data_IF_945738953657
#
_entry.id   IF_945738953657
#
_cell.length_a   1.000
_cell.length_b   1.000
_cell.length_c   1.000
_cell.angle_alpha   90.00
_cell.angle_beta   90.00
_cell.angle_gamma   90.00
#
_symmetry.space_group_name_H-M   'P 1'
#
loop_
_entity.id
_entity.type
_entity.pdbx_description
1 polymer ?
#
# COMPACT_ATOMS: atom_id res chain seq x y z
N UNK A 1 -15.02 -3.04 -22.39
CA UNK A 1 -15.20 -2.18 -21.10
C UNK A 1 -14.79 -2.59 -20.09
N UNK A 2 -13.90 -2.37 -19.01
CA UNK A 2 -13.22 -2.42 -17.94
C UNK A 2 -13.54 -2.19 -16.89
N UNK A 3 -13.83 -2.76 -15.97
CA UNK A 3 -13.73 -1.90 -14.55
C UNK A 3 -12.98 -1.65 -13.40
N UNK A 4 -12.61 -0.88 -13.14
CA UNK A 4 -11.14 -0.36 -12.44
C UNK A 4 -11.83 0.52 -10.87
N UNK A 5 -10.86 0.46 -9.96
CA UNK A 5 -11.02 1.82 -8.98
C UNK A 5 -9.62 2.24 -9.09
N UNK A 6 -9.12 1.97 -9.83
CA UNK A 6 -7.99 3.21 -9.97
C UNK A 6 -7.61 4.19 -10.22
N UNK A 7 -8.84 4.75 -11.02
CA UNK A 7 -8.96 5.99 -11.27
C UNK A 7 -9.78 6.96 -9.70
N UNK A 8 -8.66 7.14 -9.38
CA UNK A 8 -8.70 8.38 -8.18
C UNK A 8 -8.78 9.90 -8.55
N UNK A 9 -9.80 10.75 -7.71
CA UNK A 9 -9.13 12.00 -7.68
C UNK A 9 -9.75 12.51 -6.45
N UNK A 10 -8.44 13.63 -6.24
CA UNK A 10 -9.20 14.16 -5.00
C UNK A 10 -10.00 14.87 -4.16
N UNK A 11 -10.34 14.55 -3.24
CA UNK A 11 -12.22 14.78 -2.43
C UNK A 11 -11.56 16.03 -1.69
N UNK A 12 -12.75 17.28 -1.74
CA UNK A 12 -12.39 18.34 -0.76
C UNK A 12 -12.95 17.95 0.74
N UNK A 13 -12.39 18.62 1.23
CA UNK A 13 -13.11 18.34 2.95
C UNK A 13 -12.44 16.99 3.39
N UNK A 14 -13.60 16.77 4.68
CA UNK A 14 -13.87 16.06 5.63
C UNK A 14 -14.24 14.47 4.98
N UNK A 15 -13.64 13.15 4.66
CA UNK A 15 -14.07 11.80 4.12
C UNK A 15 -14.00 10.68 5.25
N UNK A 16 -15.20 10.02 5.67
CA UNK A 16 -15.11 8.73 6.36
C UNK A 16 -14.31 7.70 5.85
N UNK A 17 -13.50 7.27 7.12
CA UNK A 17 -12.51 6.13 6.78
C UNK A 17 -13.18 4.83 7.49
N UNK A 18 -13.67 3.70 7.04
CA UNK A 18 -14.35 2.54 7.82
C UNK A 18 -13.69 1.88 7.71
N UNK A 19 -13.83 0.52 7.75
CA UNK A 19 -13.09 -0.69 8.44
C UNK A 19 -12.80 -1.34 6.92
N UNK A 20 -13.27 -1.26 5.67
CA UNK A 20 -13.21 -2.09 5.06
C UNK A 20 -12.59 -0.73 3.59
N UNK A 21 -13.44 0.78 3.81
CA UNK A 21 -13.12 1.50 2.56
C UNK A 21 -13.25 2.72 2.97
N UNK A 22 -12.68 3.85 2.05
CA UNK A 22 -13.11 5.39 2.50
C UNK A 22 -14.41 5.54 1.89
N UNK A 23 -15.34 6.40 2.12
CA UNK A 23 -16.50 6.61 1.69
C UNK A 23 -16.23 7.63 -0.13
N UNK A 24 -17.48 6.72 -0.78
CA UNK A 24 -17.10 7.04 -2.11
C UNK A 24 -16.13 6.48 -2.71
N UNK A 25 -15.64 5.68 -2.22
CA UNK A 25 -14.16 4.64 -2.89
C UNK A 25 -15.42 3.54 -3.21
N UNK A 26 -14.57 2.84 -4.67
CA UNK A 26 -15.22 1.26 -4.48
C UNK A 26 -14.15 0.62 -5.12
N UNK A 27 -13.72 -0.65 -4.90
CA UNK A 27 -13.29 -1.10 -5.51
C UNK A 27 -13.70 -2.51 -6.26
N UNK A 28 -13.49 -2.63 -7.75
CA UNK A 28 -13.63 -3.50 -8.55
C UNK A 28 -13.51 -5.07 -8.19
N UNK A 29 -12.75 -5.19 -7.57
CA UNK A 29 -11.75 -6.26 -7.37
C UNK A 29 -11.84 -6.84 -5.94
N UNK A 30 -12.97 -7.25 -5.00
CA UNK A 30 -13.03 -7.52 -3.70
C UNK A 30 -12.08 -9.09 -3.45
N UNK A 31 -11.41 -9.58 -4.22
CA UNK A 31 -11.15 -10.79 -3.73
C UNK A 31 -9.65 -10.68 -3.91
N UNK A 32 -8.72 -9.79 -4.72
CA UNK A 32 -7.23 -9.27 -4.65
C UNK A 32 -6.89 -7.73 -4.04
N UNK A 33 -8.37 -6.88 -4.01
CA UNK A 33 -8.26 -5.96 -3.75
C UNK A 33 -8.83 -4.80 -2.56
N UNK A 34 -9.80 -6.27 -2.01
CA UNK A 34 -10.43 -5.62 -1.01
C UNK A 34 -9.90 -6.49 0.39
N UNK A 35 -11.02 -5.95 1.52
CA UNK A 35 -10.73 -6.85 2.94
C UNK A 35 -9.84 -5.86 4.00
N UNK A 36 -10.68 -6.10 5.23
CA UNK A 36 -9.91 -5.47 6.01
C UNK A 36 -8.39 -4.79 6.22
N UNK A 37 -7.28 -5.56 5.85
CA UNK A 37 -6.07 -5.49 5.37
C UNK A 37 -5.54 -4.74 4.30
N UNK A 38 -7.04 -3.99 3.48
CA UNK A 38 -6.57 -3.28 2.18
C UNK A 38 -7.75 -2.28 2.21
N UNK A 39 -8.13 -1.90 3.22
CA UNK A 39 -9.36 -0.64 3.43
C UNK A 39 -8.56 0.68 2.77
N UNK A 40 -7.42 0.58 2.93
CA UNK A 40 -6.91 2.25 2.51
C UNK A 40 -5.42 1.44 1.89
N UNK A 41 -5.28 2.41 0.68
CA UNK A 41 -4.00 2.59 -0.35
C UNK A 41 -3.30 3.80 0.07
N UNK A 42 -1.93 3.78 0.12
CA UNK A 42 -0.82 4.84 0.76
C UNK A 42 -0.11 4.63 -0.30
N UNK A 43 0.21 5.36 -0.53
CA UNK A 43 1.76 6.56 -1.86
C UNK A 43 2.30 7.10 -1.52
N UNK A 44 3.62 7.42 -1.35
CA UNK A 44 4.29 8.28 -1.31
C UNK A 44 4.46 9.26 -2.11
N UNK A 45 4.28 10.89 -1.95
CA UNK A 45 4.37 11.78 -2.98
C UNK A 45 5.83 11.81 -3.60
N UNK A 46 6.87 11.77 -2.88
CA UNK A 46 8.58 11.45 -3.31
C UNK A 46 8.74 10.45 -4.42
N UNK A 47 7.88 9.45 -4.90
CA UNK A 47 8.24 8.97 -5.90
C UNK A 47 7.69 9.31 -7.21
N UNK A 48 6.70 10.03 -7.39
CA UNK A 48 6.28 10.97 -8.31
C UNK A 48 6.77 11.81 -9.42
N UNK A 49 8.21 12.54 -8.23
CA UNK A 49 8.88 12.84 -9.39
C UNK A 49 9.70 11.95 -10.26
N UNK A 50 10.29 10.87 -9.50
CA UNK A 50 10.96 10.06 -10.03
C UNK A 50 9.73 9.60 -11.76
N UNK A 51 8.64 9.08 -11.25
CA UNK A 51 8.28 8.27 -12.63
C UNK A 51 7.98 9.06 -13.60
N UNK A 52 7.87 10.71 -12.91
CA UNK A 52 7.62 11.59 -14.00
C UNK A 52 9.04 12.02 -14.88
N UNK A 53 9.67 12.06 -14.19
CA UNK A 53 11.10 12.26 -15.09
C UNK A 53 11.11 10.78 -16.11
N UNK A 54 10.80 9.59 -15.31
CA UNK A 54 11.15 8.48 -16.35
C UNK A 54 10.34 8.17 -17.52
N UNK A 55 8.61 8.81 -16.83
CA UNK A 55 7.94 8.41 -18.30
C UNK A 55 7.11 9.70 -18.63
N UNK A 56 8.36 10.40 -19.05
CA UNK A 56 8.15 11.86 -19.93
C UNK A 56 7.72 11.04 -21.44
N UNK A 57 6.94 12.09 -21.82
CA UNK A 57 6.13 13.17 -21.67
C UNK A 57 4.73 12.86 -20.65
N UNK A 58 4.56 12.07 -20.51
CA UNK A 58 3.52 11.44 -19.29
C UNK A 58 3.73 12.19 -18.17
N UNK A 59 2.42 12.73 -17.35
CA UNK A 59 2.79 13.08 -16.11
C UNK A 59 1.83 12.38 -15.15
N UNK A 60 2.48 12.00 -13.77
CA UNK A 60 1.37 11.15 -12.95
C UNK A 60 1.30 12.52 -11.90
N UNK A 61 -0.06 12.48 -11.55
CA UNK A 61 -0.79 13.19 -10.46
C UNK A 61 -1.50 12.45 -9.09
N UNK A 62 -1.44 12.67 -7.90
CA UNK A 62 -1.80 12.30 -6.79
C UNK A 62 -3.07 10.78 -7.20
N UNK A 63 -2.93 10.10 -6.37
CA UNK A 63 -4.60 9.09 -7.46
C UNK A 63 -3.78 8.43 -8.58
N UNK A 64 -2.89 8.62 -8.93
CA UNK A 64 -1.76 7.79 -10.26
C UNK A 64 -1.57 6.57 -10.03
N UNK A 65 -1.53 6.00 -8.90
CA UNK A 65 -1.06 4.39 -8.43
C UNK A 65 -2.49 4.01 -7.96
N UNK A 66 -3.55 4.75 -8.15
CA UNK A 66 -4.66 4.39 -7.12
C UNK A 66 -5.02 4.15 -5.75
N UNK A 67 -4.23 5.14 -5.56
CA UNK A 67 -4.04 5.35 -4.02
C UNK A 67 -4.89 6.08 -3.03
N UNK A 68 -5.72 5.67 -1.83
CA UNK A 68 -6.25 6.86 -1.30
C UNK A 68 -5.93 8.20 -0.62
N UNK A 69 -4.74 7.72 0.04
CA UNK A 69 -3.33 8.84 0.84
C UNK A 69 -2.38 8.63 -0.55
N UNK A 70 -2.01 10.13 -0.51
CA UNK A 70 -0.74 10.26 -0.70
C UNK A 70 -0.08 11.14 -0.09
N UNK A 71 0.93 10.39 0.55
CA UNK A 71 1.63 11.13 1.85
C UNK A 71 2.58 11.57 1.56
N UNK A 72 3.43 12.55 2.06
CA UNK A 72 4.45 13.44 2.49
C UNK A 72 5.64 12.96 3.32
N UNK A 73 6.46 13.18 3.58
CA UNK A 73 7.72 12.50 4.61
C UNK A 73 7.76 11.27 4.85
N UNK A 74 7.14 10.40 4.43
CA UNK A 74 6.93 9.13 4.86
C UNK A 74 7.40 7.96 3.61
N UNK A 75 8.35 7.10 3.62
CA UNK A 75 8.87 6.22 2.91
C UNK A 75 8.53 4.64 3.23
N UNK A 76 8.78 3.64 1.95
CA UNK A 76 8.90 2.41 2.30
C UNK A 76 10.01 1.61 3.14
N UNK A 77 11.03 2.79 3.91
CA UNK A 77 11.98 2.20 4.05
C UNK A 77 11.86 2.79 5.48
N UNK A 78 11.00 3.45 6.08
CA UNK A 78 10.74 4.30 6.94
C UNK A 78 9.62 3.43 8.12
N UNK A 79 8.50 3.70 7.27
CA UNK A 79 7.59 2.70 7.40
C UNK A 79 7.62 1.55 7.90
N UNK A 80 7.06 0.88 8.81
CA UNK A 80 7.12 -0.52 9.40
C UNK A 80 5.64 -1.42 9.27
N UNK A 81 5.66 -2.88 9.41
CA UNK A 81 4.73 -3.50 9.76
C UNK A 81 4.04 -3.30 10.59
N UNK A 82 2.79 -3.21 10.61
CA UNK A 82 2.58 -3.14 12.45
C UNK A 82 2.62 -1.38 12.91
N UNK A 83 2.88 -0.91 12.22
CA UNK A 83 2.92 0.68 12.39
C UNK A 83 0.86 1.37 12.77
N UNK A 84 1.31 2.02 14.02
CA UNK A 84 0.12 1.94 13.86
C UNK A 84 -0.27 4.03 13.57
N UNK A 85 -1.19 4.66 12.92
CA UNK A 85 -0.89 6.22 13.00
C UNK A 85 -2.81 6.42 13.17
N UNK A 86 -2.69 7.91 13.94
CA UNK A 86 -3.90 8.62 13.91
C UNK A 86 -3.43 9.47 12.58
N UNK A 87 -5.28 9.27 11.86
CA UNK A 87 -4.97 9.57 11.28
C UNK A 87 -6.10 10.14 11.04
N UNK A 88 -6.20 11.81 11.29
CA UNK A 88 -7.76 12.50 11.86
C UNK A 88 -8.21 11.93 13.12
N UNK A 89 -9.50 11.57 12.86
CA UNK A 89 -10.71 11.02 13.83
C UNK A 89 -10.01 9.76 13.93
N UNK A 90 -9.70 8.74 12.86
CA UNK A 90 -9.46 7.65 12.54
C UNK A 90 -7.81 7.37 13.05
N UNK A 91 -7.87 5.58 13.33
CA UNK A 91 -6.41 4.73 13.76
C UNK A 91 -6.32 3.81 12.65
N UNK A 92 -5.02 3.89 12.20
CA UNK A 92 -5.19 3.07 10.87
C UNK A 92 -3.46 2.03 11.48
N UNK A 93 -3.61 1.07 10.49
CA UNK A 93 -2.11 0.33 11.05
C UNK A 93 -1.94 -0.03 9.72
N UNK A 94 -0.70 -0.08 9.48
CA UNK A 94 0.00 -1.07 8.03
C UNK A 94 0.05 -2.70 7.98
N UNK A 95 -0.86 -3.13 7.17
CA UNK A 95 -1.01 -4.71 6.81
C UNK A 95 -0.01 -5.11 6.13
N UNK A 96 0.68 -4.79 5.30
CA UNK A 96 1.56 -5.15 4.07
C UNK A 96 1.64 -4.00 2.80
N UNK A 97 2.64 -4.24 2.08
CA UNK A 97 3.11 -3.40 1.16
C UNK A 97 2.45 -3.87 -0.25
N UNK A 98 2.08 -2.50 -0.60
CA UNK A 98 1.20 -2.56 -1.72
C UNK A 98 1.73 -3.99 -3.16
N UNK A 99 1.16 -4.41 -3.56
CA UNK A 99 1.60 -5.23 -4.44
C UNK A 99 0.79 -4.49 -6.14
N UNK A 100 1.73 -4.28 -6.76
CA UNK A 100 0.77 -3.66 -8.07
C UNK A 100 0.70 -4.55 -8.67
N UNK A 101 -0.73 -4.45 -9.54
CA UNK A 101 -1.34 -5.57 -10.41
C UNK A 101 -1.32 -4.41 -12.10
N UNK A 102 -1.80 -5.88 -12.61
CA UNK A 102 -1.63 -5.53 -14.26
C UNK A 102 -2.54 -4.17 -14.64
N UNK A 103 -3.88 -3.43 -14.15
CA UNK A 103 -4.40 -2.68 -14.28
C UNK A 103 -3.90 -1.36 -14.46
N UNK A 104 -2.76 -1.16 -13.45
CA UNK A 104 -1.50 0.33 -13.49
C UNK A 104 -1.20 0.18 -14.73
N UNK A 105 -0.17 -1.19 -15.10
CA UNK A 105 0.06 -1.22 -16.55
C UNK A 105 -0.54 -0.82 -18.06
N UNK A 106 -2.39 -1.19 -17.59
CA UNK A 106 -3.32 -0.55 -18.71
C UNK A 106 -3.89 0.53 -18.60
N UNK A 107 -3.76 1.09 -17.18
CA UNK A 107 -4.24 2.64 -16.83
C UNK A 107 -3.57 4.00 -17.87
N UNK A 108 -1.61 3.52 -18.47
CA UNK A 108 -0.95 4.07 -18.77
C UNK A 108 -0.61 3.42 -20.50
N UNK A 109 -0.70 2.67 -20.73
CA UNK A 109 -0.47 1.87 -21.97
C UNK A 109 0.75 1.58 -21.55
N UNK A 110 1.23 1.27 -20.67
CA UNK A 110 2.80 1.02 -20.33
C UNK A 110 3.16 -0.30 -20.17
N UNK A 111 4.10 -1.17 -20.99
CA UNK A 111 3.90 -2.64 -20.67
C UNK A 111 4.68 -2.93 -19.40
N UNK A 112 4.66 -4.29 -18.54
CA UNK A 112 5.74 -4.29 -17.53
C UNK A 112 5.57 -2.88 -16.70
N UNK A 113 4.47 -2.14 -16.38
CA UNK A 113 4.43 -0.81 -15.62
C UNK A 113 4.48 -1.31 -14.26
N UNK A 114 3.71 -2.17 -13.93
CA UNK A 114 3.40 -2.77 -12.63
C UNK A 114 4.37 -3.62 -12.39
N UNK A 115 5.13 -4.26 -13.34
CA UNK A 115 6.22 -5.01 -12.65
C UNK A 115 7.42 -3.98 -12.07
N UNK A 116 8.04 -2.80 -13.12
CA UNK A 116 8.56 -2.06 -13.12
C UNK A 116 8.62 -1.26 -11.47
N UNK A 117 7.33 -0.86 -11.23
CA UNK A 117 6.71 -0.28 -9.97
C UNK A 117 7.48 -1.43 -8.94
N UNK A 118 7.19 -3.04 -8.95
CA UNK A 118 7.16 -3.56 -8.13
C UNK A 118 8.66 -3.99 -8.01
N UNK A 119 9.71 -3.86 -9.01
CA UNK A 119 11.23 -4.20 -8.67
C UNK A 119 11.78 -2.91 -8.34
N UNK A 120 11.38 -2.06 -8.55
CA UNK A 120 11.50 -0.45 -7.59
C UNK A 120 12.00 -0.72 -6.18
N UNK A 121 10.56 -1.05 -5.70
CA UNK A 121 10.54 -1.20 -4.36
C UNK A 121 9.45 -0.13 -4.12
N UNK A 122 9.33 0.86 -4.45
CA UNK A 122 8.53 2.50 -4.30
C UNK A 122 6.97 1.82 -4.81
N UNK A 123 6.57 0.86 -3.83
CA UNK A 123 5.26 0.05 -4.32
C UNK A 123 4.05 0.88 -3.52
N UNK A 124 4.19 2.01 -2.36
CA UNK A 124 3.38 2.16 -1.38
C UNK A 124 2.97 1.20 -0.56
N UNK A 125 2.14 1.21 0.33
CA UNK A 125 1.12 0.16 1.48
C UNK A 125 -0.09 0.18 1.83
N UNK A 126 -0.74 -0.73 2.30
CA UNK A 126 -2.10 -0.82 2.79
C UNK A 126 -1.92 -0.65 3.94
N UNK A 127 -3.63 -0.02 4.54
CA UNK A 127 -3.47 0.15 6.21
C UNK A 127 -4.99 -0.25 5.96
N UNK A 128 -5.64 -1.32 7.19
CA UNK A 128 -5.86 -1.84 8.22
C UNK A 128 -6.73 -0.51 9.05
N UNK A 129 -8.23 -0.38 8.74
CA UNK A 129 -9.15 1.05 9.69
C UNK A 129 -8.97 -0.34 11.31
N UNK A 130 -8.11 0.54 12.51
CA UNK A 130 -8.36 0.09 13.61
C UNK A 130 -9.82 0.87 14.44
N UNK A 131 -9.69 2.10 14.30
CA UNK A 131 -10.94 2.71 14.55
C UNK A 131 -11.20 3.82 13.57
N UNK A 132 -12.66 3.42 13.16
CA UNK A 132 -13.23 4.87 12.06
C UNK A 132 -13.35 5.77 12.54
N UNK A 133 -13.43 6.93 11.66
CA UNK A 133 -13.37 8.46 11.48
C UNK A 133 -13.09 9.30 10.44
N UNK A 134 -13.21 10.55 10.66
CA UNK A 134 -12.82 11.44 9.51
C UNK A 134 -11.57 11.91 9.14
N UNK A 135 -11.37 12.31 7.96
CA UNK A 135 -9.68 12.13 7.49
C UNK A 135 -9.73 13.06 6.69
N UNK A 136 -9.11 14.36 6.38
CA UNK A 136 -9.16 15.48 5.79
C UNK A 136 -7.71 15.41 5.28
N UNK A 137 -7.65 15.73 3.59
CA UNK A 137 -6.59 16.35 2.67
C UNK A 137 -5.83 17.39 4.16
N UNK A 138 -4.17 17.35 4.29
CA UNK A 138 -3.37 17.85 5.04
C UNK A 138 -3.48 17.47 6.54
N UNK A 139 -4.51 16.33 6.62
CA UNK A 139 -4.39 15.63 8.25
C UNK A 139 -2.43 15.19 8.06
N UNK A 140 -2.28 15.39 9.12
CA UNK A 140 -0.68 15.08 9.92
C UNK A 140 -1.08 13.05 10.66
N UNK A 141 -0.11 12.37 9.75
CA UNK A 141 -0.30 11.02 10.02
C UNK A 141 0.86 11.19 11.30
N UNK A 142 0.21 10.76 12.69
CA UNK A 142 0.83 10.98 13.79
C UNK A 142 1.46 9.50 13.99
N UNK A 143 2.42 8.69 14.17
CA UNK A 143 3.17 7.69 14.81
C UNK A 143 2.62 7.62 16.06
N UNK A 144 1.54 6.27 16.71
CA UNK A 144 1.09 5.68 18.05
C UNK A 144 1.75 5.17 18.18
N UNK A 145 2.21 4.26 17.55
CA UNK A 145 2.76 2.58 17.85
C UNK A 145 3.72 2.09 16.78
N UNK A 146 5.05 0.99 16.96
CA UNK A 146 5.81 0.70 16.39
C UNK A 146 6.33 -0.46 17.18
N UNK A 147 5.63 -1.52 16.40
CA UNK A 147 5.76 -3.22 17.36
C UNK A 147 6.69 -4.08 17.00
N UNK A 148 7.39 -4.05 15.39
CA UNK A 148 8.24 -4.41 14.92
C UNK A 148 8.95 -3.57 13.61
N UNK A 149 9.97 -3.09 14.63
CA UNK A 149 10.86 -1.98 14.17
C UNK A 149 11.59 -2.91 12.23
N UNK A 150 11.99 -3.73 12.89
CA UNK A 150 12.87 -4.67 12.23
C UNK A 150 12.45 -4.87 10.54
N UNK A 151 10.96 -4.95 10.48
CA UNK A 151 10.59 -5.16 9.48
C UNK A 151 9.33 -3.88 8.50
N UNK A 152 10.29 -3.32 8.32
CA UNK A 152 10.01 -1.88 7.53
C UNK A 152 9.22 -2.46 5.92
N UNK A 153 8.27 -1.91 5.32
CA UNK A 153 7.83 -2.46 4.05
C UNK A 153 8.93 -2.56 2.77
N UNK A 154 9.95 -1.73 2.92
CA UNK A 154 11.30 -1.93 2.11
C UNK A 154 11.33 -3.59 2.04
N UNK A 155 11.89 -3.69 3.46
CA UNK A 155 12.76 -5.14 3.95
C UNK A 155 10.92 -6.41 3.82
N UNK A 156 10.01 -6.50 3.98
CA UNK A 156 8.95 -7.00 3.84
C UNK A 156 8.95 -7.17 1.96
N UNK A 157 8.84 -6.46 0.92
CA UNK A 157 8.92 -5.83 -0.46
C UNK A 157 10.20 -7.01 -0.56
N UNK A 158 11.49 -7.00 -0.15
CA UNK A 158 12.55 -7.53 -0.29
C UNK A 158 12.51 -9.05 -0.30
N UNK A 159 12.21 -9.71 0.91
CA UNK A 159 11.73 -11.05 1.17
C UNK A 159 10.62 -11.55 0.20
N UNK A 160 9.76 -10.73 -0.07
CA UNK A 160 8.65 -11.46 -1.12
C UNK A 160 8.66 -11.27 -2.14
N UNK A 161 9.36 -9.99 -3.27
CA UNK A 161 9.66 -10.13 -4.45
C UNK A 161 11.20 -10.66 -4.74
N UNK A 162 12.50 -10.29 -4.11
CA UNK A 162 13.47 -10.57 -4.28
C UNK A 162 13.90 -11.38 -3.59
N UNK A 163 14.25 -11.97 -2.48
CA UNK A 163 14.66 -13.19 -1.40
C UNK A 163 13.77 -14.27 -1.62
N UNK A 164 13.34 -14.80 -2.84
CA UNK A 164 12.55 -15.44 -2.83
C UNK A 164 12.32 -16.88 -2.35
N UNK A 165 13.83 -17.45 -2.35
CA UNK A 165 14.73 -19.03 -2.56
C UNK A 165 14.37 -18.51 -0.33
N UNK A 166 14.74 -17.59 -0.04
CA UNK A 166 15.57 -17.09 1.60
C UNK A 166 14.20 -17.90 2.22
N UNK A 167 14.06 -19.04 3.02
CA UNK A 167 13.17 -19.64 3.94
C UNK A 167 13.46 -19.50 5.46
N UNK A 168 14.67 -18.75 5.43
CA UNK A 168 14.48 -18.24 6.87
C UNK A 168 13.55 -16.45 6.87
N UNK A 169 14.24 -15.73 5.85
CA UNK A 169 13.81 -14.72 6.27
C UNK A 169 11.82 -14.66 5.61
N UNK A 170 11.49 -15.17 5.21
CA UNK A 170 10.25 -15.76 4.56
C UNK A 170 9.15 -16.63 5.76
N UNK A 171 9.68 -17.42 6.99
CA UNK A 171 9.21 -17.86 8.26
C UNK A 171 9.27 -16.76 8.89
N UNK A 172 10.46 -15.84 9.03
CA UNK A 172 10.63 -14.78 10.01
C UNK A 172 9.33 -13.69 9.96
N UNK A 173 9.16 -12.78 8.76
CA UNK A 173 8.54 -12.54 8.15
C UNK A 173 6.84 -12.61 8.29
N UNK A 174 6.65 -14.19 7.82
CA UNK A 174 5.29 -14.98 8.01
C UNK A 174 4.91 -15.01 9.53
N UNK A 175 6.15 -15.08 10.79
CA UNK A 175 5.72 -14.85 12.03
C UNK A 175 4.90 -13.44 12.41
N UNK A 176 5.21 -12.29 11.44
CA UNK A 176 4.37 -11.51 12.14
C UNK A 176 3.03 -11.17 12.56
N UNK A 177 2.34 -11.20 13.30
CA UNK A 177 1.34 -11.31 13.86
C UNK A 177 0.44 -10.05 12.79
N UNK A 178 1.08 -9.18 12.66
CA UNK A 178 0.53 -7.83 12.32
C UNK A 178 0.42 -8.41 10.83
N UNK A 179 1.21 -8.40 10.49
CA UNK A 179 1.29 -8.72 8.39
C UNK A 179 -0.03 -9.31 8.10
N UNK A 180 -0.63 -9.08 6.97
CA UNK A 180 -1.87 -9.71 6.51
C UNK A 180 -1.64 -11.05 6.15
N UNK A 181 -2.86 -11.84 6.28
CA UNK A 181 -3.58 -13.34 6.12
C UNK A 181 -2.57 -13.44 5.14
N UNK A 182 -3.00 -12.77 3.47
CA UNK A 182 -2.51 -13.10 2.34
C UNK A 182 -1.17 -13.55 2.14
N UNK A 183 -0.31 -12.11 2.85
CA UNK A 183 1.11 -12.23 2.59
C UNK A 183 1.90 -13.47 3.90
N UNK A 184 0.99 -13.72 4.85
CA UNK A 184 1.72 -14.55 5.80
C UNK A 184 1.43 -15.72 5.27
N UNK A 185 0.18 -16.26 4.29
CA UNK A 185 -0.08 -17.78 3.57
C UNK A 185 0.74 -17.88 2.82
N UNK A 186 0.85 -16.91 1.76
CA UNK A 186 2.23 -16.82 0.89
C UNK A 186 3.17 -17.20 1.14
N UNK A 187 3.62 -16.29 2.49
CA UNK A 187 5.48 -17.09 3.00
C UNK A 187 5.27 -18.45 3.78
N UNK A 188 4.66 -18.47 4.17
CA UNK A 188 4.07 -19.89 5.18
C UNK A 188 4.49 -20.91 3.82
N UNK A 189 3.42 -21.06 2.82
CA UNK A 189 3.69 -22.25 1.92
C UNK A 189 5.18 -21.97 1.43
N UNK A 190 5.95 -20.82 1.00
CA UNK A 190 7.63 -21.07 0.61
C UNK A 190 8.26 -21.72 1.71
N UNK A 191 7.75 -21.62 2.78
CA UNK A 191 8.75 -22.50 4.00
C UNK A 191 8.40 -24.07 3.86
N UNK A 192 7.70 -24.25 3.44
CA UNK A 192 6.77 -26.07 3.04
C UNK A 192 7.13 -26.58 1.97
N UNK A 193 7.59 -25.59 0.84
CA UNK A 193 8.52 -26.16 -0.31
C UNK A 193 10.35 -26.50 -0.30
#
# INVERSE_FOLDING_TARGET
MWTTGLFKEPVPGPVRVSRLNIEGDGQADLRHHGGADKAVNVYPWEHYARWNEELSPLTLSPGGFGENFTTEGLSEAEVCIGDSFQAGEAVVQVSQPRQPCSKLSRRYGIEEFALRVQRSGSTGWYLRVLKEGTVEAGSVLRLLERPFPEWTVAKANEVMHVRKTDREASRSLASCPLLSETWRATLSKRCQM
#
